data_IF_667261623040
#
_entry.id   IF_667261623040
#
_cell.length_a   1.000
_cell.length_b   1.000
_cell.length_c   1.000
_cell.angle_alpha   90.00
_cell.angle_beta   90.00
_cell.angle_gamma   90.00
#
_symmetry.space_group_name_H-M   'P 1'
#
loop_
_entity.id
_entity.type
_entity.pdbx_description
1 polymer ?
#
# COMPACT_ATOMS: atom_id res chain seq x y z
N UNK A 1 15.33 -2.34 2.44
CA UNK A 1 14.70 -1.50 3.36
C UNK A 1 13.35 -0.65 3.61
N UNK A 2 12.57 -0.32 2.31
CA UNK A 2 11.57 0.05 2.48
C UNK A 2 10.39 -1.12 2.85
N UNK A 3 10.64 -1.79 2.03
CA UNK A 3 9.35 -3.25 2.55
C UNK A 3 9.91 -3.90 4.34
N UNK A 4 11.08 -3.32 5.19
CA UNK A 4 11.18 -4.09 5.74
C UNK A 4 11.21 -3.42 7.21
N UNK A 5 10.46 -2.40 7.14
CA UNK A 5 10.15 -1.07 7.74
C UNK A 5 7.99 -0.83 7.81
N UNK A 6 7.63 -1.34 9.10
CA UNK A 6 6.45 -0.56 9.16
C UNK A 6 6.33 0.95 8.54
N UNK A 7 5.12 1.06 7.29
CA UNK A 7 5.30 2.86 7.03
C UNK A 7 6.12 2.53 6.06
N UNK A 8 6.74 1.83 5.64
CA UNK A 8 7.70 2.21 3.90
C UNK A 8 8.02 3.39 4.20
N UNK A 9 7.58 3.81 2.53
CA UNK A 9 8.25 4.89 2.39
C UNK A 9 7.99 6.05 2.98
N UNK A 10 6.75 6.19 3.75
CA UNK A 10 6.87 6.94 4.46
C UNK A 10 7.65 7.45 5.52
N UNK A 11 7.73 6.40 6.51
CA UNK A 11 8.43 5.97 7.53
C UNK A 11 9.92 6.53 7.01
N UNK A 12 10.44 6.18 5.90
CA UNK A 12 11.50 6.59 5.44
C UNK A 12 12.21 8.25 5.64
N UNK A 13 11.00 8.80 4.69
CA UNK A 13 10.66 10.02 4.37
C UNK A 13 11.35 11.33 5.42
N UNK A 14 9.74 10.58 6.61
CA UNK A 14 10.07 10.82 7.96
C UNK A 14 11.45 11.16 8.92
N UNK A 15 11.65 10.07 8.60
CA UNK A 15 12.86 9.58 9.51
C UNK A 15 13.77 10.84 8.94
N UNK A 16 14.28 10.61 7.70
CA UNK A 16 15.05 11.65 6.82
C UNK A 16 15.36 13.10 7.48
N UNK A 17 13.81 13.48 7.30
CA UNK A 17 13.45 14.97 7.32
C UNK A 17 13.16 15.47 8.63
N UNK A 18 12.72 14.05 10.34
CA UNK A 18 12.31 14.51 10.90
C UNK A 18 13.66 14.61 12.15
N UNK A 19 14.51 15.11 12.10
CA UNK A 19 15.38 14.93 12.70
C UNK A 19 15.02 16.89 13.89
N UNK A 20 15.35 16.35 15.53
CA UNK A 20 14.78 17.67 15.85
C UNK A 20 16.06 17.56 17.16
N UNK A 21 15.59 18.72 17.76
CA UNK A 21 16.11 18.84 19.34
C UNK A 21 15.60 17.73 19.90
N UNK A 22 15.85 16.70 21.00
CA UNK A 22 15.10 16.43 21.91
C UNK A 22 14.39 17.00 22.96
N UNK A 23 13.24 16.55 23.45
CA UNK A 23 12.40 17.71 24.04
C UNK A 23 12.62 17.43 25.47
N UNK A 24 12.39 18.24 26.09
CA UNK A 24 12.56 18.68 27.92
C UNK A 24 12.35 16.96 28.61
N UNK A 25 13.29 16.85 29.63
CA UNK A 25 13.90 15.39 29.92
C UNK A 25 14.16 14.32 29.01
N UNK A 26 14.50 14.54 28.17
CA UNK A 26 14.79 13.21 27.25
C UNK A 26 16.33 13.37 26.88
N UNK A 27 17.11 12.50 27.92
CA UNK A 27 18.74 12.26 27.67
C UNK A 27 18.76 10.97 26.75
N UNK A 28 19.60 11.82 25.50
CA UNK A 28 20.33 11.03 24.45
C UNK A 28 21.80 10.73 25.05
N UNK A 29 22.08 9.55 24.90
CA UNK A 29 23.41 9.02 24.83
C UNK A 29 24.34 9.29 24.29
N UNK A 30 25.41 9.53 24.65
CA UNK A 30 26.67 10.16 23.35
C UNK A 30 26.92 8.99 22.40
N UNK A 31 26.84 9.62 21.14
CA UNK A 31 26.72 9.15 19.80
C UNK A 31 25.76 8.45 19.52
N UNK A 32 24.79 9.11 20.12
CA UNK A 32 22.87 8.83 19.29
C UNK A 32 22.51 9.90 19.19
N UNK A 33 21.41 10.15 18.33
CA UNK A 33 20.71 11.53 18.16
C UNK A 33 19.41 11.18 18.47
N UNK A 34 18.78 12.47 18.17
CA UNK A 34 16.75 12.17 18.69
C UNK A 34 16.29 12.40 17.57
N UNK A 35 14.92 11.55 17.07
CA UNK A 35 14.15 11.19 15.97
C UNK A 35 13.14 10.87 16.64
N UNK A 36 12.05 11.37 16.61
CA UNK A 36 10.78 10.64 17.13
C UNK A 36 9.86 9.84 16.00
N UNK A 37 10.63 9.94 15.06
CA UNK A 37 9.74 8.65 14.02
C UNK A 37 10.68 6.98 13.85
N UNK A 38 11.65 7.05 15.07
CA UNK A 38 12.79 6.14 15.06
C UNK A 38 12.08 5.34 16.82
N UNK A 39 11.89 4.29 16.70
CA UNK A 39 11.44 3.20 17.97
C UNK A 39 12.06 3.96 19.38
N UNK A 40 11.86 4.35 20.32
CA UNK A 40 12.94 4.68 21.25
C UNK A 40 13.26 6.08 21.13
N UNK A 41 13.19 6.99 20.13
CA UNK A 41 13.56 8.33 19.70
C UNK A 41 14.86 8.37 19.37
N UNK A 42 15.65 7.47 20.19
CA UNK A 42 17.71 7.59 20.00
C UNK A 42 17.95 6.99 19.17
N UNK A 43 18.71 7.52 17.90
CA UNK A 43 19.06 6.69 16.83
C UNK A 43 20.18 6.99 16.22
N UNK A 44 21.42 6.22 15.94
CA UNK A 44 22.88 5.86 15.80
C UNK A 44 23.17 6.84 14.54
N UNK A 45 22.36 7.07 14.09
CA UNK A 45 22.53 7.73 12.76
C UNK A 45 22.42 9.41 12.81
N UNK A 46 23.27 10.28 12.67
CA UNK A 46 23.22 11.58 12.39
C UNK A 46 22.37 11.88 11.43
N UNK A 47 21.67 13.26 11.92
CA UNK A 47 21.14 13.73 10.35
C UNK A 47 21.98 14.16 9.30
N UNK A 48 22.21 13.73 8.37
CA UNK A 48 22.63 13.57 6.68
C UNK A 48 22.12 14.29 5.52
N UNK A 49 21.17 14.60 5.76
CA UNK A 49 21.07 16.05 4.49
C UNK A 49 20.15 17.46 4.95
N UNK A 50 21.01 17.93 4.14
CA UNK A 50 20.82 19.77 4.48
C UNK A 50 20.71 20.08 3.05
N UNK A 51 20.28 20.91 3.08
CA UNK A 51 19.91 22.28 2.38
C UNK A 51 20.96 22.21 1.16
N UNK A 52 20.55 22.25 -0.18
CA UNK A 52 22.16 22.59 -0.81
C UNK A 52 23.33 21.88 -0.96
N UNK A 53 22.84 20.49 -0.49
CA UNK A 53 23.94 19.22 -0.46
C UNK A 53 24.80 18.62 -1.31
N UNK A 54 23.64 18.69 -2.31
CA UNK A 54 24.03 18.33 -3.94
C UNK A 54 23.30 19.08 -4.94
N UNK A 55 24.10 18.98 -5.95
CA UNK A 55 23.87 19.88 -7.27
C UNK A 55 22.75 18.62 -8.08
N UNK A 56 21.90 18.96 -8.56
CA UNK A 56 21.07 18.20 -9.30
C UNK A 56 21.56 18.47 -11.30
N UNK A 57 21.63 17.54 -11.53
CA UNK A 57 21.91 17.56 -13.17
C UNK A 57 21.06 18.49 -14.26
N UNK A 58 19.71 18.00 -13.70
CA UNK A 58 17.83 18.55 -14.29
C UNK A 58 17.74 20.18 -13.42
N UNK A 59 18.32 20.95 -12.71
CA UNK A 59 18.86 22.03 -11.98
C UNK A 59 17.85 21.98 -10.86
N UNK A 60 16.92 20.75 -10.48
CA UNK A 60 16.14 20.82 -9.39
C UNK A 60 16.40 21.56 -8.08
N UNK A 61 16.08 22.20 -7.51
CA UNK A 61 16.51 22.73 -6.04
C UNK A 61 16.69 21.71 -4.75
N UNK A 62 17.85 21.67 -4.85
CA UNK A 62 18.38 20.37 -4.03
C UNK A 62 17.82 20.85 -2.20
N UNK A 63 16.58 21.10 -1.86
CA UNK A 63 16.08 20.83 -0.44
C UNK A 63 15.93 19.59 0.10
N UNK A 64 16.10 19.94 1.28
CA UNK A 64 16.04 18.49 2.33
C UNK A 64 15.21 17.33 1.79
N UNK A 65 13.83 17.89 1.86
CA UNK A 65 12.74 17.43 1.84
C UNK A 65 12.95 16.32 0.21
N UNK A 66 13.04 17.46 -0.95
CA UNK A 66 13.43 17.16 -2.19
C UNK A 66 14.39 15.81 -2.09
N UNK A 67 15.55 15.85 -1.42
CA UNK A 67 16.58 14.82 -1.49
C UNK A 67 16.08 13.52 -0.50
N UNK A 68 15.14 14.00 0.17
CA UNK A 68 14.60 12.72 1.04
C UNK A 68 13.53 11.74 -0.22
N UNK A 69 12.39 12.35 -0.68
CA UNK A 69 11.62 12.19 -1.53
C UNK A 69 12.62 11.33 -2.26
N UNK A 70 13.80 11.59 -3.20
CA UNK A 70 14.29 11.29 -4.20
C UNK A 70 14.71 10.11 -4.07
N UNK A 71 15.84 9.97 -2.58
CA UNK A 71 16.24 8.36 -2.61
C UNK A 71 15.36 8.21 -1.80
N UNK A 72 14.27 8.17 -0.87
CA UNK A 72 12.97 7.27 -0.89
C UNK A 72 12.37 7.00 -1.97
N UNK A 73 11.81 7.43 -3.02
CA UNK A 73 11.85 7.14 -4.34
C UNK A 73 12.81 5.66 -5.18
N UNK A 74 13.83 6.28 -4.89
CA UNK A 74 14.79 5.11 -5.51
C UNK A 74 15.15 3.84 -4.96
N UNK A 75 15.02 4.03 -3.35
CA UNK A 75 15.39 2.85 -2.26
C UNK A 75 13.74 2.05 -2.49
N UNK A 76 12.50 2.55 -3.03
CA UNK A 76 10.91 1.86 -3.09
C UNK A 76 11.45 0.81 -4.65
N UNK A 77 12.09 1.80 -5.81
CA UNK A 77 12.24 1.12 -6.96
C UNK A 77 12.97 -0.31 -6.44
N UNK A 78 14.27 0.02 -5.88
CA UNK A 78 15.04 -1.23 -5.34
C UNK A 78 15.09 -1.94 -4.49
N UNK A 79 14.14 -1.29 -3.92
CA UNK A 79 12.85 -2.83 -3.19
C UNK A 79 11.56 -3.30 -3.79
N UNK A 80 11.44 -3.23 -5.02
CA UNK A 80 10.42 -3.34 -5.84
C UNK A 80 10.73 -2.93 -7.33
N UNK A 81 11.50 -3.49 -7.61
CA UNK A 81 12.12 -3.11 -9.04
C UNK A 81 10.91 -3.51 -10.18
N UNK A 82 9.88 -4.18 -9.75
CA UNK A 82 8.86 -4.72 -10.89
C UNK A 82 7.16 -4.59 -10.68
N UNK A 83 7.61 -2.92 -9.65
CA UNK A 83 6.72 -2.31 -9.22
C UNK A 83 5.37 -2.10 -10.64
N UNK A 84 6.25 -1.17 -11.75
CA UNK A 84 5.66 -0.90 -12.67
C UNK A 84 4.90 -1.86 -13.56
N UNK A 85 5.62 -3.01 -13.96
CA UNK A 85 5.23 -4.55 -14.68
C UNK A 85 4.14 -5.10 -13.93
N UNK A 86 4.47 -5.08 -12.60
CA UNK A 86 3.40 -5.27 -12.05
C UNK A 86 1.98 -4.60 -11.87
N UNK A 87 1.94 -3.59 -11.35
CA UNK A 87 0.76 -2.59 -11.66
C UNK A 87 0.03 -3.11 -12.93
N UNK A 88 0.62 -2.69 -14.27
CA UNK A 88 0.18 -3.08 -15.62
C UNK A 88 -0.45 -4.10 -14.96
N UNK A 89 -0.09 -5.19 -15.63
CA UNK A 89 -0.53 -6.79 -15.34
C UNK A 89 -1.68 -7.25 -14.50
N UNK A 90 -1.76 -6.33 -13.45
CA UNK A 90 -2.84 -5.98 -12.32
C UNK A 90 -4.15 -5.21 -12.53
N UNK A 91 -3.43 -4.27 -13.64
CA UNK A 91 -5.18 -3.64 -14.33
C UNK A 91 -5.08 -5.15 -15.69
N UNK A 92 -4.64 -5.39 -16.35
CA UNK A 92 -5.21 -6.32 -17.21
C UNK A 92 -5.41 -7.28 -16.79
N UNK A 93 -5.36 -8.15 -15.74
CA UNK A 93 -6.12 -9.15 -15.02
C UNK A 93 -7.47 -8.77 -14.39
N UNK A 94 -7.22 -7.53 -13.61
CA UNK A 94 -8.86 -6.77 -12.95
C UNK A 94 -9.80 -6.68 -14.17
N UNK A 95 -9.33 -6.27 -15.28
CA UNK A 95 -11.11 -5.89 -16.85
C UNK A 95 -10.88 -7.30 -17.00
N UNK A 96 -10.20 -8.36 -17.06
CA UNK A 96 -10.09 -9.44 -17.40
C UNK A 96 -11.32 -10.38 -16.88
N UNK A 97 -10.84 -10.67 -15.55
CA UNK A 97 -11.56 -10.72 -14.27
C UNK A 97 -13.24 -10.18 -14.28
N UNK A 98 -13.04 -8.83 -14.05
CA UNK A 98 -14.56 -8.23 -14.24
C UNK A 98 -15.78 -8.38 -14.99
N UNK A 99 -14.72 -8.37 -16.43
CA UNK A 99 -15.65 -9.05 -17.38
C UNK A 99 -15.95 -10.27 -16.95
N UNK A 100 -15.15 -11.85 -16.93
CA UNK A 100 -15.58 -12.79 -17.06
C UNK A 100 -16.61 -13.11 -15.25
N UNK A 101 -16.24 -12.62 -14.51
CA UNK A 101 -17.36 -12.43 -12.95
C UNK A 101 -18.64 -11.84 -13.76
N UNK A 102 -18.63 -10.55 -14.53
CA UNK A 102 -20.14 -10.34 -15.23
C UNK A 102 -20.97 -11.66 -16.30
N UNK A 103 -20.01 -11.90 -17.32
CA UNK A 103 -20.76 -12.98 -17.38
C UNK A 103 -21.13 -14.32 -17.10
N UNK A 104 -20.50 -15.03 -16.02
CA UNK A 104 -20.50 -16.01 -15.27
C UNK A 104 -21.47 -15.61 -14.51
N UNK A 105 -21.94 -14.58 -13.71
CA UNK A 105 -22.70 -14.21 -12.92
C UNK A 105 -24.58 -14.30 -13.69
N UNK A 106 -24.16 -13.61 -14.99
CA UNK A 106 -25.45 -13.65 -16.01
C UNK A 106 -25.64 -15.13 -16.50
N UNK A 107 -24.75 -15.82 -16.90
CA UNK A 107 -25.01 -17.58 -16.95
C UNK A 107 -25.53 -18.16 -16.31
N UNK A 108 -25.04 -17.65 -14.83
CA UNK A 108 -25.63 -18.54 -13.71
C UNK A 108 -26.82 -18.35 -13.66
N UNK A 109 -27.49 -16.70 -13.87
CA UNK A 109 -28.95 -15.98 -13.63
C UNK A 109 -29.55 -16.99 -14.58
N UNK A 110 -29.30 -17.22 -15.78
CA UNK A 110 -29.92 -17.36 -16.96
C UNK A 110 -30.04 -19.11 -16.76
N UNK A 111 -28.83 -20.21 -16.57
CA UNK A 111 -29.36 -21.37 -16.11
C UNK A 111 -30.13 -21.64 -14.83
N UNK A 112 -30.14 -20.85 -13.96
CA UNK A 112 -30.96 -21.10 -13.04
C UNK A 112 -32.44 -20.60 -13.43
N UNK A 113 -32.89 -19.99 -14.33
CA UNK A 113 -33.97 -19.00 -14.42
C UNK A 113 -35.05 -20.07 -14.43
N UNK A 114 -35.32 -20.71 -15.10
CA UNK A 114 -36.32 -22.29 -14.68
C UNK A 114 -36.68 -23.02 -13.39
N UNK A 115 -35.64 -23.09 -12.80
CA UNK A 115 -35.83 -23.20 -11.30
C UNK A 115 -36.41 -22.08 -10.38
N UNK A 116 -35.85 -21.14 -10.60
CA UNK A 116 -36.22 -19.75 -9.73
C UNK A 116 -37.52 -19.28 -10.38
N UNK A 117 -37.94 -19.79 -11.67
CA UNK A 117 -39.45 -19.40 -11.27
C UNK A 117 -40.18 -20.52 -11.62
N UNK A 118 -39.99 -21.66 -11.06
CA UNK A 118 -40.89 -22.69 -10.98
C UNK A 118 -41.95 -22.71 -9.94
N UNK A 119 -43.45 -22.77 -10.53
CA UNK A 119 -44.55 -23.12 -9.90
C UNK A 119 -44.92 -24.22 -9.32
N UNK A 120 -44.99 -24.46 -8.10
CA UNK A 120 -45.56 -26.21 -7.84
C UNK A 120 -46.74 -25.85 -7.15
N UNK A 121 -47.72 -26.83 -7.70
CA UNK A 121 -49.14 -27.22 -7.24
C UNK A 121 -48.93 -28.22 -6.86
N UNK A 122 -49.20 -28.34 -5.30
CA UNK A 122 -50.22 -29.42 -4.33
C UNK A 122 -51.86 -29.94 -4.69
N UNK A 123 -52.26 -30.97 -5.76
CA UNK A 123 -53.54 -30.71 -5.63
C UNK A 123 -53.51 -32.25 -4.45
N UNK A 124 -54.28 -32.48 -3.04
CA UNK A 124 -53.93 -33.24 -2.09
C UNK A 124 -55.46 -34.24 -2.58
N UNK A 125 -55.07 -35.66 -2.85
CA UNK A 125 -55.41 -37.21 -3.30
C UNK A 125 -57.17 -36.30 -2.19
N UNK A 126 -58.16 -37.29 -2.96
CA UNK A 126 -59.51 -37.41 -2.64
C UNK A 126 -59.50 -38.66 -1.11
N UNK A 127 -59.77 -38.49 0.02
CA UNK A 127 -59.97 -39.73 1.11
C UNK A 127 -60.72 -40.71 0.62
N UNK A 128 -60.72 -41.80 0.52
CA UNK A 128 -61.54 -42.69 0.06
C UNK A 128 -62.26 -43.38 1.29
N UNK A 129 -63.59 -42.73 0.93
CA UNK A 129 -64.49 -43.03 2.11
C UNK A 129 -64.48 -44.25 2.58
N UNK A 130 -64.43 -45.41 3.76
CA UNK A 130 -64.29 -47.15 3.99
C UNK A 130 -65.86 -46.92 4.37
#
# INVERSE_FOLDING_TARGET
MIKARHGGADYVFSLLTGYQDPPAGVEIREGLNFNPYFPGGAIGMARVLYDGLVEYEDGTPATTSQMAKDVVVFLSWAAEPEMDERKKMGMKALALLGVLTGLSIYLKRHKWAGLKTRKILYNPPTPKNH
#
